data_IF_366159998786
#
_entry.id   IF_366159998786
#
_cell.length_a   1.000
_cell.length_b   1.000
_cell.length_c   1.000
_cell.angle_alpha   90.00
_cell.angle_beta   90.00
_cell.angle_gamma   90.00
#
_symmetry.space_group_name_H-M   'P 1'
#
loop_
_entity.id
_entity.type
_entity.pdbx_description
1 polymer ?
#
# COMPACT_ATOMS: atom_id res chain seq x y z
N UNK A 1 -11.63 -15.87 50.08
CA UNK A 1 -12.93 -16.41 49.87
C UNK A 1 -13.76 -15.87 48.51
N UNK A 2 -13.66 -15.16 48.12
CA UNK A 2 -14.08 -14.30 47.18
C UNK A 2 -13.35 -15.21 45.73
N UNK A 3 -12.43 -15.39 45.57
CA UNK A 3 -11.98 -15.77 44.14
C UNK A 3 -11.98 -17.55 44.35
N UNK A 4 -12.52 -18.32 45.73
CA UNK A 4 -12.92 -19.65 45.46
C UNK A 4 -14.30 -20.09 44.54
N UNK A 5 -15.29 -18.46 44.88
CA UNK A 5 -16.93 -18.99 44.80
C UNK A 5 -16.66 -18.38 43.39
N UNK A 6 -16.20 -17.19 42.81
CA UNK A 6 -15.95 -16.91 41.30
C UNK A 6 -14.99 -17.92 40.48
N UNK A 7 -14.51 -19.04 41.18
CA UNK A 7 -13.84 -20.09 40.41
C UNK A 7 -14.12 -21.04 40.35
N UNK A 8 -15.67 -20.97 40.91
CA UNK A 8 -16.72 -22.09 40.77
C UNK A 8 -18.04 -21.78 40.19
N UNK A 9 -17.82 -20.58 39.81
CA UNK A 9 -19.24 -19.91 38.80
C UNK A 9 -18.47 -19.94 37.19
N UNK A 10 -17.19 -20.83 36.92
CA UNK A 10 -17.23 -20.87 35.81
C UNK A 10 -18.04 -22.08 35.05
N UNK A 11 -18.50 -21.72 34.14
CA UNK A 11 -19.40 -23.14 33.74
C UNK A 11 -18.84 -24.24 33.26
N UNK A 12 -18.85 -25.36 33.35
CA UNK A 12 -18.01 -26.41 32.39
C UNK A 12 -18.24 -26.09 30.43
N UNK A 13 -17.22 -26.44 30.13
CA UNK A 13 -17.40 -26.44 28.62
C UNK A 13 -18.44 -26.57 27.70
N UNK A 14 -19.04 -28.33 28.28
CA UNK A 14 -19.90 -28.62 27.76
C UNK A 14 -21.37 -28.02 27.95
N UNK A 15 -21.62 -27.17 28.74
CA UNK A 15 -22.22 -26.18 29.70
C UNK A 15 -23.07 -25.50 28.34
N UNK A 16 -20.90 -24.43 28.15
CA UNK A 16 -20.61 -23.25 27.06
C UNK A 16 -21.18 -23.36 25.97
N UNK A 17 -20.74 -24.99 25.07
CA UNK A 17 -21.53 -25.44 24.23
C UNK A 17 -22.74 -25.55 24.13
N UNK A 18 -23.39 -25.91 24.91
CA UNK A 18 -24.79 -25.87 24.63
C UNK A 18 -26.05 -24.86 24.44
N UNK A 19 -25.44 -23.91 24.80
CA UNK A 19 -26.13 -22.02 25.04
C UNK A 19 -26.24 -22.19 23.34
N UNK A 20 -27.18 -21.11 23.58
CA UNK A 20 -28.35 -20.78 22.17
C UNK A 20 -27.68 -19.92 21.21
N UNK A 21 -26.69 -19.14 22.09
CA UNK A 21 -26.03 -17.93 22.00
C UNK A 21 -24.49 -18.33 20.64
N UNK A 22 -24.53 -19.97 21.23
CA UNK A 22 -23.10 -20.54 20.72
C UNK A 22 -23.98 -21.31 19.24
N UNK A 23 -24.95 -21.72 19.00
CA UNK A 23 -25.50 -22.43 17.67
C UNK A 23 -25.46 -21.88 16.83
N UNK A 24 -25.01 -20.83 16.06
CA UNK A 24 -24.62 -20.52 14.69
C UNK A 24 -23.34 -20.74 14.70
N UNK A 25 -22.76 -20.74 15.41
CA UNK A 25 -20.77 -21.20 15.24
C UNK A 25 -20.59 -22.42 15.37
N UNK A 26 -21.57 -23.55 16.28
CA UNK A 26 -21.55 -24.83 16.10
C UNK A 26 -21.79 -25.53 14.65
N UNK A 27 -22.48 -24.66 14.08
CA UNK A 27 -22.94 -25.19 12.78
C UNK A 27 -22.11 -24.98 12.11
N UNK A 28 -20.62 -23.68 12.01
CA UNK A 28 -19.89 -23.36 11.36
C UNK A 28 -17.97 -23.82 11.69
N UNK A 29 -18.24 -23.72 12.49
CA UNK A 29 -16.75 -24.35 13.95
C UNK A 29 -16.98 -25.97 13.32
N UNK A 30 -15.79 -26.61 13.29
CA UNK A 30 -16.12 -28.11 13.88
C UNK A 30 -15.37 -28.01 15.47
N UNK A 31 -16.26 -28.90 16.09
CA UNK A 31 -16.63 -29.07 17.50
C UNK A 31 -15.11 -28.99 18.44
N UNK A 32 -13.94 -29.83 17.30
CA UNK A 32 -13.05 -29.92 17.79
C UNK A 32 -12.06 -28.38 18.17
N UNK A 33 -12.57 -27.69 17.29
CA UNK A 33 -11.87 -26.08 17.20
C UNK A 33 -12.64 -25.16 18.47
N UNK A 34 -13.74 -25.54 17.96
CA UNK A 34 -14.33 -24.66 19.03
C UNK A 34 -14.73 -25.03 20.75
N UNK A 35 -14.64 -26.37 20.69
CA UNK A 35 -14.01 -26.57 22.10
C UNK A 35 -12.77 -25.79 22.92
N UNK A 36 -11.51 -25.83 21.86
CA UNK A 36 -10.30 -25.17 21.87
C UNK A 36 -10.13 -23.94 22.66
N UNK A 37 -11.14 -23.15 21.35
CA UNK A 37 -11.37 -21.73 22.02
C UNK A 37 -12.13 -21.41 23.38
N UNK A 38 -13.31 -21.98 23.37
CA UNK A 38 -14.03 -22.17 24.59
C UNK A 38 -13.23 -22.56 26.09
N UNK A 39 -12.46 -23.30 25.95
CA UNK A 39 -11.09 -24.00 26.90
C UNK A 39 -10.12 -22.64 27.03
N UNK A 40 -9.97 -22.05 26.03
CA UNK A 40 -8.75 -21.22 26.04
C UNK A 40 -9.09 -20.11 26.87
N UNK A 41 -10.07 -19.51 26.45
CA UNK A 41 -11.08 -18.50 27.29
C UNK A 41 -11.11 -18.75 27.88
N UNK A 42 -11.84 -20.20 28.66
CA UNK A 42 -11.79 -20.46 30.02
C UNK A 42 -11.06 -20.03 30.86
N UNK A 43 -9.37 -20.68 30.35
CA UNK A 43 -8.18 -20.60 30.96
C UNK A 43 -7.73 -19.37 31.45
N UNK A 44 -7.67 -18.44 30.20
CA UNK A 44 -7.85 -17.04 30.68
C UNK A 44 -8.49 -16.21 31.40
N UNK A 45 -9.84 -16.97 31.44
CA UNK A 45 -10.73 -16.26 32.54
C UNK A 45 -10.58 -16.24 34.30
N UNK A 46 -9.90 -17.64 34.38
CA UNK A 46 -9.73 -18.74 35.39
C UNK A 46 -8.66 -17.31 36.17
N UNK A 47 -7.14 -17.65 34.99
CA UNK A 47 -6.23 -16.78 35.54
C UNK A 47 -6.35 -15.23 35.88
N UNK A 48 -7.57 -14.51 35.04
CA UNK A 48 -7.91 -12.68 35.20
C UNK A 48 -8.20 -12.96 36.72
N UNK A 49 -9.18 -14.19 37.10
CA UNK A 49 -9.84 -14.63 38.50
C UNK A 49 -8.32 -14.64 39.74
N UNK A 50 -8.34 -15.73 38.92
CA UNK A 50 -6.93 -15.60 40.28
C UNK A 50 -6.15 -14.74 40.78
N UNK A 51 -5.49 -13.67 39.53
CA UNK A 51 -5.01 -11.98 39.44
C UNK A 51 -6.28 -11.57 40.36
N UNK A 52 -7.11 -11.39 40.83
CA UNK A 52 -8.05 -10.63 41.78
C UNK A 52 -9.17 -9.86 40.98
N UNK A 53 -9.07 -9.96 39.58
CA UNK A 53 -10.36 -9.24 38.87
C UNK A 53 -11.54 -10.06 38.94
N UNK A 54 -12.57 -9.29 39.13
CA UNK A 54 -13.85 -9.57 39.71
C UNK A 54 -14.83 -10.01 38.19
N UNK A 55 -14.87 -10.88 37.86
CA UNK A 55 -16.19 -11.53 36.50
C UNK A 55 -17.32 -12.79 36.88
N UNK A 56 -18.48 -12.43 36.00
CA UNK A 56 -19.28 -13.19 35.96
C UNK A 56 -19.58 -14.06 34.79
N UNK A 57 -19.85 -15.57 34.94
CA UNK A 57 -20.20 -16.30 34.19
C UNK A 57 -20.72 -15.76 32.57
N UNK A 58 -21.58 -14.57 32.62
CA UNK A 58 -21.91 -13.96 31.38
C UNK A 58 -20.85 -12.96 30.68
N UNK A 59 -20.11 -12.73 31.80
CA UNK A 59 -18.92 -11.51 30.74
C UNK A 59 -17.77 -12.67 30.36
N UNK A 60 -17.64 -14.39 30.55
CA UNK A 60 -16.81 -15.07 30.04
C UNK A 60 -17.91 -15.49 28.71
N UNK A 61 -18.86 -15.78 28.93
CA UNK A 61 -19.93 -16.25 27.60
C UNK A 61 -19.64 -15.13 26.44
N UNK A 62 -20.03 -13.88 26.73
CA UNK A 62 -20.04 -12.53 26.34
C UNK A 62 -18.34 -12.26 25.69
N UNK A 63 -17.06 -12.93 26.07
CA UNK A 63 -16.00 -12.87 25.70
C UNK A 63 -15.69 -13.96 24.78
N UNK A 64 -16.43 -14.78 25.15
CA UNK A 64 -16.09 -16.07 23.88
C UNK A 64 -16.87 -15.81 22.77
N UNK A 65 -18.44 -15.28 22.90
CA UNK A 65 -19.14 -15.17 21.87
C UNK A 65 -18.44 -14.31 20.93
N UNK A 66 -17.70 -12.94 21.23
CA UNK A 66 -17.55 -11.60 20.74
C UNK A 66 -15.84 -12.12 20.28
N UNK A 67 -14.91 -13.15 20.48
CA UNK A 67 -14.04 -13.94 19.99
C UNK A 67 -14.34 -14.86 19.20
N UNK A 68 -15.34 -15.19 19.04
CA UNK A 68 -16.13 -16.75 17.90
C UNK A 68 -16.30 -15.90 16.84
N UNK A 69 -17.17 -14.47 17.00
CA UNK A 69 -17.47 -13.42 15.72
C UNK A 69 -16.40 -12.78 15.38
N UNK A 70 -15.39 -12.47 16.22
CA UNK A 70 -14.17 -11.99 15.50
C UNK A 70 -13.44 -12.78 14.24
N UNK A 71 -12.69 -13.55 15.26
CA UNK A 71 -12.14 -14.61 14.26
C UNK A 71 -13.04 -15.31 13.25
N UNK A 72 -14.52 -15.65 13.10
CA UNK A 72 -15.07 -15.80 12.24
C UNK A 72 -15.26 -14.86 11.29
N UNK A 73 -15.08 -13.73 11.25
CA UNK A 73 -15.34 -12.57 10.57
C UNK A 73 -14.16 -12.52 9.90
N UNK A 74 -13.92 -12.30 8.33
CA UNK A 74 -13.32 -11.82 7.09
C UNK A 74 -12.26 -10.79 7.82
N UNK A 75 -11.11 -11.16 8.19
CA UNK A 75 -9.91 -9.72 8.37
C UNK A 75 -9.83 -8.72 7.60
N UNK A 76 -9.59 -9.63 6.31
CA UNK A 76 -8.97 -8.41 5.35
C UNK A 76 -10.48 -8.91 4.06
N UNK A 77 -10.85 -7.64 4.66
CA UNK A 77 -12.15 -7.06 4.18
C UNK A 77 -12.21 -5.69 2.78
N UNK A 78 -13.29 -5.82 1.92
CA UNK A 78 -13.36 -4.66 1.42
C UNK A 78 -13.31 -3.26 2.49
N UNK A 79 -13.23 -2.42 2.14
CA UNK A 79 -13.04 -1.06 3.24
C UNK A 79 -13.13 0.47 2.42
N UNK A 80 -13.96 1.42 3.19
CA UNK A 80 -14.67 2.35 2.40
C UNK A 80 -13.33 3.46 2.82
N UNK A 81 -12.47 3.93 2.06
CA UNK A 81 -11.56 5.20 2.01
C UNK A 81 -12.21 6.29 2.49
N UNK A 82 -12.72 6.98 3.50
CA UNK A 82 -13.35 8.30 3.60
C UNK A 82 -11.97 9.46 4.23
N UNK A 83 -11.06 8.99 4.03
CA UNK A 83 -9.61 9.89 4.65
C UNK A 83 -9.00 10.71 4.13
N UNK A 84 -9.20 10.53 2.99
CA UNK A 84 -8.48 11.62 1.55
C UNK A 84 -7.12 11.08 1.30
N UNK A 85 -6.92 10.07 1.59
CA UNK A 85 -5.53 9.69 1.25
C UNK A 85 -5.48 8.68 0.00
N UNK A 86 -4.78 8.95 -0.71
CA UNK A 86 -5.08 8.23 -2.03
C UNK A 86 -4.21 7.03 -2.26
N UNK A 87 -2.94 7.10 -1.77
CA UNK A 87 -2.01 5.71 -1.50
C UNK A 87 -1.72 5.31 -0.58
N UNK A 88 -3.29 5.11 0.76
CA UNK A 88 -2.43 4.99 2.12
C UNK A 88 -2.61 3.62 2.19
N UNK A 89 -1.69 3.59 2.88
CA UNK A 89 -0.28 2.73 3.09
C UNK A 89 -1.32 1.32 3.93
N UNK A 90 -2.12 1.73 5.18
CA UNK A 90 -2.30 0.89 5.99
C UNK A 90 -4.23 0.50 5.16
N UNK A 91 -4.25 0.88 4.19
CA UNK A 91 -5.74 0.48 3.09
C UNK A 91 -5.50 -0.38 2.41
N UNK A 92 -3.94 -0.70 1.70
CA UNK A 92 -3.47 -1.15 -0.01
C UNK A 92 -3.10 -0.40 -0.44
N UNK A 93 -2.86 1.13 -0.63
CA UNK A 93 -2.06 1.90 -1.50
C UNK A 93 -3.18 1.86 -2.83
N UNK A 94 -2.50 1.41 -3.63
CA UNK A 94 -2.87 1.33 -5.16
C UNK A 94 -4.46 0.64 -5.50
N UNK A 95 -5.61 1.66 -5.35
CA UNK A 95 -7.13 1.16 -5.91
C UNK A 95 -6.76 0.22 -7.75
N UNK A 96 -6.77 -0.41 -7.81
CA UNK A 96 -6.81 -1.49 -9.19
C UNK A 96 -7.88 -0.78 -10.01
N UNK A 97 -7.47 -0.48 -11.54
CA UNK A 97 -7.96 -0.31 -12.46
C UNK A 97 -9.26 -0.66 -12.74
N UNK A 98 -10.53 -0.36 -13.50
CA UNK A 98 -11.51 -0.42 -13.78
C UNK A 98 -11.37 -2.00 -13.95
N UNK A 99 -12.71 -3.25 -13.56
CA UNK A 99 -12.16 -4.80 -14.91
C UNK A 99 -11.45 -5.14 -13.97
N UNK A 100 -10.76 -5.03 -12.84
CA UNK A 100 -9.40 -6.03 -12.30
C UNK A 100 -10.02 -7.21 -11.53
N UNK A 101 -11.36 -6.80 -11.18
CA UNK A 101 -12.26 -7.56 -10.30
C UNK A 101 -12.42 -9.10 -11.27
N UNK A 102 -13.00 -8.75 -12.54
CA UNK A 102 -13.00 -9.97 -13.44
C UNK A 102 -11.57 -10.23 -14.03
N UNK A 103 -10.60 -10.04 -14.37
CA UNK A 103 -8.98 -10.60 -14.11
C UNK A 103 -8.90 -11.58 -13.15
N UNK A 104 -8.57 -11.18 -11.71
CA UNK A 104 -8.52 -11.60 -10.85
C UNK A 104 -9.56 -13.27 -10.36
N UNK A 105 -10.65 -12.67 -10.68
CA UNK A 105 -11.88 -13.34 -10.79
C UNK A 105 -11.39 -14.81 -11.56
N UNK A 106 -10.99 -14.66 -13.21
CA UNK A 106 -10.61 -15.40 -14.53
C UNK A 106 -9.51 -16.09 -13.51
N UNK A 107 -8.41 -15.46 -13.24
CA UNK A 107 -6.90 -16.12 -12.97
C UNK A 107 -7.41 -17.22 -11.49
N UNK A 108 -8.23 -16.69 -10.99
CA UNK A 108 -9.00 -17.16 -9.56
C UNK A 108 -9.39 -18.85 -9.39
N UNK A 109 -9.85 -18.83 -10.69
CA UNK A 109 -10.71 -20.28 -10.98
C UNK A 109 -9.85 -20.89 -11.35
N UNK A 110 -8.61 -21.32 -11.50
CA UNK A 110 -7.67 -22.43 -11.38
C UNK A 110 -6.51 -22.40 -11.92
N UNK A 111 -5.92 -22.89 -12.78
CA UNK A 111 -4.90 -23.03 -13.67
C UNK A 111 -4.92 -22.03 -14.46
N UNK A 112 -3.67 -21.45 -15.18
CA UNK A 112 -3.41 -19.91 -15.48
C UNK A 112 -2.12 -20.08 -16.39
N UNK A 113 -2.13 -19.39 -17.44
CA UNK A 113 -0.69 -19.64 -19.05
C UNK A 113 0.11 -18.80 -17.88
N UNK A 114 1.42 -19.36 -16.81
CA UNK A 114 1.74 -18.33 -16.22
C UNK A 114 3.35 -18.58 -16.82
N UNK A 115 3.97 -20.13 -16.97
CA UNK A 115 5.02 -20.08 -17.13
C UNK A 115 5.31 -21.40 -18.41
N UNK A 116 4.04 -21.66 -19.48
CA UNK A 116 3.99 -21.69 -20.58
C UNK A 116 3.78 -21.39 -21.73
N UNK A 117 4.28 -21.60 -22.87
CA UNK A 117 4.11 -21.24 -24.36
C UNK A 117 3.60 -21.71 -24.98
N UNK A 118 3.01 -21.79 -26.54
CA UNK A 118 1.71 -22.12 -27.39
C UNK A 118 2.18 -23.92 -27.69
N UNK A 119 3.49 -24.17 -27.39
CA UNK A 119 3.67 -25.28 -27.73
C UNK A 119 3.57 -26.44 -26.44
N UNK A 120 3.32 -25.90 -25.63
CA UNK A 120 3.36 -26.36 -24.19
C UNK A 120 4.63 -26.75 -23.20
N UNK A 121 5.65 -25.96 -23.89
CA UNK A 121 6.93 -25.97 -22.98
C UNK A 121 6.84 -25.45 -21.69
N UNK A 122 7.61 -25.46 -21.08
CA UNK A 122 7.92 -24.47 -20.17
C UNK A 122 8.61 -22.69 -20.68
N UNK A 123 8.43 -21.96 -20.19
CA UNK A 123 8.42 -20.66 -20.80
C UNK A 123 8.84 -19.33 -19.61
N UNK A 124 9.81 -18.78 -19.91
CA UNK A 124 9.87 -17.49 -18.91
C UNK A 124 8.55 -16.73 -18.75
N UNK A 125 8.70 -16.41 -17.44
CA UNK A 125 7.38 -15.56 -17.09
C UNK A 125 7.39 -14.28 -17.16
N UNK A 126 8.31 -13.61 -17.13
CA UNK A 126 8.93 -12.40 -17.61
C UNK A 126 8.46 -12.09 -19.11
N UNK A 127 8.14 -12.68 -20.12
CA UNK A 127 8.27 -12.50 -21.58
C UNK A 127 7.32 -11.21 -21.92
N UNK A 128 6.13 -11.49 -21.57
CA UNK A 128 5.04 -10.40 -21.87
C UNK A 128 4.92 -9.12 -21.44
N UNK A 129 5.15 -9.01 -19.98
CA UNK A 129 6.13 -7.84 -19.01
C UNK A 129 6.93 -6.93 -19.68
N UNK A 130 8.09 -7.98 -19.48
CA UNK A 130 8.83 -7.18 -20.08
C UNK A 130 8.82 -6.70 -21.58
N UNK A 131 8.17 -7.03 -22.33
CA UNK A 131 7.85 -6.22 -23.98
C UNK A 131 7.19 -5.53 -23.38
N UNK A 132 5.87 -4.97 -22.36
CA UNK A 132 5.35 -4.36 -22.22
C UNK A 132 5.65 -3.03 -21.83
N UNK A 133 6.99 -3.82 -20.86
CA UNK A 133 8.05 -2.38 -20.48
C UNK A 133 8.39 -1.86 -21.32
N UNK A 134 9.33 -2.67 -22.23
CA UNK A 134 10.30 -2.20 -23.11
C UNK A 134 9.01 -0.99 -23.88
N UNK A 135 7.87 -1.50 -24.34
CA UNK A 135 7.07 -0.27 -25.06
C UNK A 135 6.60 0.72 -24.43
N UNK A 136 6.83 1.14 -23.41
CA UNK A 136 5.79 1.92 -22.34
C UNK A 136 7.35 2.60 -22.29
N UNK A 137 8.29 2.07 -21.56
CA UNK A 137 9.24 3.17 -21.18
C UNK A 137 10.67 3.34 -22.30
N UNK A 138 10.92 2.24 -23.21
CA UNK A 138 11.84 3.04 -24.22
C UNK A 138 13.09 2.08 -23.42
N UNK A 139 13.31 1.64 -22.22
CA UNK A 139 14.24 0.23 -22.18
C UNK A 139 14.63 -0.84 -22.36
N UNK A 140 15.79 -1.11 -23.04
CA UNK A 140 16.37 -2.43 -23.67
C UNK A 140 15.41 -3.51 -23.17
N UNK A 141 15.23 -3.87 -21.72
CA UNK A 141 14.69 -4.92 -21.15
C UNK A 141 14.26 -4.28 -19.93
N UNK A 142 13.17 -5.34 -19.12
CA UNK A 142 12.51 -5.32 -18.14
C UNK A 142 12.63 -6.45 -17.45
N UNK A 143 12.40 -6.69 -15.81
CA UNK A 143 12.22 -7.39 -15.53
C UNK A 143 10.71 -6.98 -13.67
N UNK A 144 10.60 -7.88 -12.93
CA UNK A 144 9.76 -7.34 -11.88
C UNK A 144 9.70 -8.18 -10.83
N UNK A 145 10.16 -7.89 -9.25
CA UNK A 145 10.34 -9.03 -8.27
C UNK A 145 9.36 -8.04 -7.29
N UNK A 146 9.31 -9.00 -6.21
CA UNK A 146 7.98 -8.76 -5.26
C UNK A 146 7.46 -7.57 -4.60
N UNK A 147 9.16 -6.45 -4.49
CA UNK A 147 8.63 -4.86 -4.21
C UNK A 147 9.89 -4.01 -4.58
N UNK A 148 10.05 -2.88 -4.64
CA UNK A 148 10.81 -2.43 -4.86
C UNK A 148 12.40 -2.62 -4.16
N UNK A 149 11.63 -2.51 -2.49
CA UNK A 149 12.83 -2.79 -1.90
C UNK A 149 13.89 -4.39 -2.12
N UNK A 150 13.21 -5.20 -2.26
CA UNK A 150 13.53 -6.48 -2.70
C UNK A 150 14.42 -5.83 -5.16
N UNK A 151 13.60 -5.44 -5.17
CA UNK A 151 14.63 -4.76 -6.25
C UNK A 151 15.83 -3.67 -6.12
N UNK A 152 15.88 -3.23 -5.60
CA UNK A 152 17.49 -2.49 -4.76
C UNK A 152 17.91 -4.00 -4.15
N UNK A 153 17.72 -4.66 -3.36
CA UNK A 153 18.27 -5.58 -2.61
C UNK A 153 18.81 -6.08 -3.59
N UNK A 154 18.18 -6.92 -4.68
CA UNK A 154 19.17 -7.72 -6.23
C UNK A 154 19.64 -7.13 -6.64
N UNK A 155 19.37 -5.61 -7.28
CA UNK A 155 20.50 -4.92 -8.06
C UNK A 155 21.97 -4.72 -7.18
N UNK A 156 21.70 -4.52 -6.35
CA UNK A 156 23.07 -3.86 -5.22
C UNK A 156 23.58 -5.42 -5.19
N UNK A 157 22.79 -6.58 -4.68
CA UNK A 157 23.52 -7.91 -4.38
C UNK A 157 24.32 -8.52 -6.11
N UNK A 158 23.56 -8.20 -7.35
CA UNK A 158 24.24 -8.83 -8.84
C UNK A 158 25.18 -7.84 -9.10
N UNK A 159 25.25 -6.51 -8.46
CA UNK A 159 26.54 -5.43 -9.27
C UNK A 159 27.29 -4.98 -8.45
N UNK A 160 27.35 -4.97 -7.10
CA UNK A 160 28.13 -4.55 -6.03
C UNK A 160 28.66 -5.18 -4.96
N UNK A 161 28.30 -6.67 -4.94
CA UNK A 161 28.45 -7.38 -3.55
C UNK A 161 29.90 -7.41 -3.39
N UNK A 162 30.40 -7.25 -1.93
CA UNK A 162 31.92 -7.11 -1.62
C UNK A 162 32.52 -5.96 -2.48
N UNK A 163 31.56 -4.86 -2.77
CA UNK A 163 32.32 -3.57 -3.61
C UNK A 163 31.52 -2.35 -3.49
N UNK A 164 32.12 -0.82 -3.39
CA UNK A 164 32.01 0.06 -3.06
C UNK A 164 30.81 0.83 -4.15
N UNK A 165 29.60 1.16 -3.51
CA UNK A 165 28.45 1.54 -4.02
C UNK A 165 28.91 3.49 -3.75
N UNK A 166 28.77 4.35 -4.87
CA UNK A 166 28.96 5.78 -4.67
C UNK A 166 27.20 5.98 -4.42
N UNK A 167 26.84 6.82 -2.94
CA UNK A 167 25.60 7.79 -3.23
C UNK A 167 26.03 9.10 -2.20
N UNK A 168 25.02 10.10 -2.14
CA UNK A 168 25.01 10.86 -1.33
C UNK A 168 24.08 10.72 -0.29
N UNK A 169 25.06 11.55 0.49
CA UNK A 169 24.27 11.03 2.45
C UNK A 169 22.94 11.58 2.61
N UNK A 170 22.22 12.80 1.44
CA UNK A 170 21.08 13.24 1.62
C UNK A 170 20.10 12.72 1.12
N UNK A 171 20.52 11.13 0.01
CA UNK A 171 19.20 9.97 -0.65
C UNK A 171 19.82 9.20 0.41
N UNK A 172 20.00 8.14 1.48
CA UNK A 172 19.71 7.87 2.91
C UNK A 172 18.44 8.15 3.40
N UNK A 173 17.84 7.33 2.73
CA UNK A 173 15.94 7.55 2.94
C UNK A 173 15.36 6.64 3.64
N UNK A 174 14.91 6.45 4.70
CA UNK A 174 14.18 5.44 5.69
C UNK A 174 12.50 5.94 4.87
N UNK A 175 11.68 4.81 4.58
CA UNK A 175 10.40 4.74 3.69
C UNK A 175 9.84 3.67 4.88
N UNK A 176 8.64 4.28 5.23
CA UNK A 176 7.27 3.36 5.47
C UNK A 176 7.82 2.74 7.00
N UNK A 177 9.05 3.03 7.83
CA UNK A 177 9.14 2.91 9.17
C UNK A 177 10.41 1.39 9.48
N UNK A 178 10.52 0.60 8.49
CA UNK A 178 11.18 0.00 8.21
C UNK A 178 12.14 -0.77 7.08
N UNK A 179 11.96 0.29 6.03
CA UNK A 179 12.69 0.14 4.83
C UNK A 179 13.79 1.35 4.91
N UNK A 180 15.29 1.13 4.91
CA UNK A 180 16.36 2.12 5.14
C UNK A 180 17.31 1.81 3.94
N UNK A 181 17.59 2.64 3.51
CA UNK A 181 18.37 2.40 2.15
C UNK A 181 20.00 2.08 2.59
N UNK A 182 20.36 2.56 3.68
CA UNK A 182 21.82 2.08 4.38
C UNK A 182 21.66 -0.05 4.85
N UNK A 183 20.53 -0.22 5.36
CA UNK A 183 20.22 -1.60 5.49
C UNK A 183 20.22 -2.66 4.20
N UNK A 184 19.16 -2.09 3.86
CA UNK A 184 19.25 -2.74 2.49
C UNK A 184 20.73 -2.99 1.69
N UNK A 185 21.61 -1.88 1.44
CA UNK A 185 22.64 -2.13 1.09
C UNK A 185 23.85 -3.23 1.76
N UNK A 186 23.64 -2.89 2.97
CA UNK A 186 24.31 -3.89 4.04
C UNK A 186 23.65 -5.22 3.94
N UNK A 187 22.59 -5.64 3.46
CA UNK A 187 22.21 -7.11 3.32
C UNK A 187 22.39 -7.30 2.13
N UNK A 188 22.48 -6.76 0.80
CA UNK A 188 22.78 -6.94 -0.30
C UNK A 188 24.18 -7.42 -0.68
N UNK A 189 25.08 -6.92 0.85
CA UNK A 189 26.52 -7.16 0.58
C UNK A 189 27.59 -6.17 0.04
N UNK A 190 26.58 -4.92 -0.57
CA UNK A 190 27.33 -4.14 -0.71
C UNK A 190 27.64 -2.70 0.09
N UNK A 191 28.96 -2.26 -0.20
CA UNK A 191 29.61 -1.31 0.76
C UNK A 191 29.24 -0.15 0.07
N UNK A 192 28.87 0.71 1.39
CA UNK A 192 28.12 1.96 1.11
C UNK A 192 29.34 2.96 1.63
N UNK A 193 29.44 3.75 0.05
CA UNK A 193 30.11 4.53 -0.09
C UNK A 193 29.48 6.24 0.22
N UNK A 194 29.32 6.46 1.09
CA UNK A 194 28.39 8.30 1.36
C UNK A 194 29.36 9.47 0.71
N UNK A 195 28.79 10.01 -0.42
CA UNK A 195 28.93 11.66 -0.50
C UNK A 195 28.63 12.49 -0.31
N UNK A 196 29.29 13.74 -0.19
CA UNK A 196 28.51 14.77 0.45
C UNK A 196 27.76 15.37 1.68
N UNK A 197 26.95 16.35 1.83
CA UNK A 197 26.22 16.27 2.87
C UNK A 197 24.82 16.02 2.96
N UNK A 198 23.57 16.16 4.19
CA UNK A 198 22.72 16.11 3.77
C UNK A 198 21.56 16.88 3.20
N UNK A 199 22.20 18.11 2.73
CA UNK A 199 21.73 19.42 2.15
C UNK A 199 21.97 19.36 0.98
N UNK A 200 23.25 19.25 0.89
CA UNK A 200 24.02 20.07 -0.42
C UNK A 200 24.85 18.45 -0.90
N UNK A 201 25.36 18.11 -2.55
CA UNK A 201 26.25 17.51 -2.69
C UNK A 201 26.52 17.69 -4.57
N UNK A 202 27.82 17.82 -4.31
CA UNK A 202 28.39 18.12 -5.59
C UNK A 202 29.09 17.17 -6.40
N UNK A 203 28.99 17.54 -7.57
CA UNK A 203 29.56 16.03 -8.77
C UNK A 203 31.09 15.63 -8.36
N UNK A 204 31.75 16.23 -7.72
CA UNK A 204 33.19 16.29 -7.14
C UNK A 204 33.23 15.71 -5.90
N UNK A 205 31.87 15.77 -5.58
CA UNK A 205 31.88 14.77 -4.26
C UNK A 205 31.90 12.96 -4.67
N UNK A 206 31.20 12.86 -5.85
CA UNK A 206 31.33 11.57 -6.38
C UNK A 206 32.35 11.29 -6.93
N UNK A 207 33.09 12.04 -7.70
CA UNK A 207 33.88 11.84 -8.50
C UNK A 207 35.80 11.33 -7.35
N UNK A 208 35.51 11.96 -6.59
CA UNK A 208 36.47 11.78 -5.48
C UNK A 208 36.63 10.73 -5.02
N UNK A 209 35.26 10.34 -4.45
CA UNK A 209 34.79 8.62 -4.02
C UNK A 209 34.93 7.46 -4.82
N UNK A 210 35.47 7.92 -6.13
CA UNK A 210 35.82 6.58 -6.82
C UNK A 210 37.14 5.99 -6.82
N UNK A 211 37.02 4.99 -6.63
CA UNK A 211 37.83 3.61 -6.32
C UNK A 211 38.21 2.41 -7.14
N UNK A 212 39.16 1.62 -7.26
CA UNK A 212 39.10 0.22 -7.88
C UNK A 212 38.03 -0.35 -7.32
N UNK A 213 37.49 -0.42 -6.12
CA UNK A 213 36.61 -1.11 -5.53
C UNK A 213 34.81 -0.43 -5.87
N UNK A 214 35.17 0.66 -6.36
CA UNK A 214 33.48 1.42 -6.91
C UNK A 214 33.13 0.48 -7.93
N UNK A 215 32.46 -0.43 -7.41
CA UNK A 215 31.00 -1.07 -8.35
C UNK A 215 30.00 -0.44 -9.71
N UNK A 216 29.18 0.69 -8.87
CA UNK A 216 28.16 1.75 -9.10
C UNK A 216 28.17 2.82 -9.12
N UNK A 217 27.24 3.86 -9.30
CA UNK A 217 27.01 4.40 -9.01
C UNK A 217 25.61 4.96 -8.60
N UNK A 218 25.24 5.36 -7.06
CA UNK A 218 23.66 5.20 -7.34
C UNK A 218 23.00 6.45 -6.92
N UNK A 219 21.75 6.66 -7.37
CA UNK A 219 20.87 7.86 -7.04
C UNK A 219 19.25 6.95 -6.37
N UNK A 220 19.36 7.88 -5.64
CA UNK A 220 17.49 7.49 -5.00
C UNK A 220 17.17 9.05 -5.06
N UNK A 221 15.47 8.87 -5.23
CA UNK A 221 14.50 10.23 -5.30
C UNK A 221 14.33 10.25 -3.84
N UNK A 222 13.99 11.13 -3.89
CA UNK A 222 13.86 11.51 -1.94
C UNK A 222 11.77 11.89 -2.57
N UNK A 223 11.42 10.57 -2.26
CA UNK A 223 10.40 10.40 -2.78
C UNK A 223 8.78 10.52 -1.41
N UNK A 224 9.53 10.14 -0.50
CA UNK A 224 8.94 10.35 1.09
C UNK A 224 8.93 11.96 1.73
N UNK A 225 9.68 12.45 1.29
CA UNK A 225 9.66 14.23 2.21
C UNK A 225 10.60 15.05 0.77
N UNK A 226 11.08 16.52 1.24
CA UNK A 226 11.44 17.16 0.34
C UNK A 226 12.58 18.19 1.90
N UNK A 227 13.99 18.58 0.86
CA UNK A 227 14.49 19.24 2.14
C UNK A 227 14.59 20.70 1.30
N UNK A 228 14.29 21.67 2.76
CA UNK A 228 13.68 23.07 1.99
C UNK A 228 15.02 23.99 2.37
N UNK A 229 15.38 25.08 1.65
CA UNK A 229 16.34 26.04 1.74
C UNK A 229 18.09 25.72 1.18
N UNK A 230 18.96 25.66 2.13
CA UNK A 230 19.99 25.60 0.88
C UNK A 230 20.51 24.47 0.15
N UNK A 231 19.86 24.19 -0.96
CA UNK A 231 20.32 22.56 -1.39
C UNK A 231 20.58 22.77 -2.51
N UNK A 232 21.23 21.09 -2.43
CA UNK A 232 21.64 21.21 -4.34
C UNK A 232 21.86 19.36 -4.34
N UNK A 233 21.35 19.05 -5.44
CA UNK A 233 21.61 17.50 -5.60
C UNK A 233 22.09 17.63 -7.11
N UNK A 234 23.12 16.05 -7.29
CA UNK A 234 23.37 16.33 -8.54
C UNK A 234 22.62 15.98 -9.47
N UNK A 235 22.47 16.57 -10.98
CA UNK A 235 21.46 16.00 -11.52
C UNK A 235 21.72 14.29 -12.65
N UNK A 236 20.77 13.21 -12.61
CA UNK A 236 21.06 12.17 -13.36
C UNK A 236 21.70 12.30 -14.39
N UNK A 237 21.96 13.07 -15.21
CA UNK A 237 22.76 13.17 -16.64
C UNK A 237 24.22 13.75 -16.30
N UNK A 238 24.67 14.37 -14.92
CA UNK A 238 26.03 14.31 -14.80
C UNK A 238 26.70 13.31 -14.32
N UNK A 239 25.72 12.73 -13.80
CA UNK A 239 26.19 11.61 -12.49
C UNK A 239 26.14 10.22 -14.20
N UNK A 240 25.33 10.36 -15.06
CA UNK A 240 25.91 9.41 -16.09
C UNK A 240 26.27 9.74 -16.91
N UNK A 241 27.36 11.17 -17.07
CA UNK A 241 28.33 11.50 -17.54
C UNK A 241 29.80 11.01 -17.21
N UNK A 242 30.12 11.07 -15.22
CA UNK A 242 30.60 10.59 -14.55
C UNK A 242 30.81 8.56 -14.29
N UNK A 243 29.42 8.20 -14.88
CA UNK A 243 29.49 6.46 -14.99
C UNK A 243 30.28 6.36 -16.56
N UNK A 244 29.80 7.12 -17.07
CA UNK A 244 30.51 6.72 -18.50
C UNK A 244 32.07 6.76 -18.93
N UNK A 245 32.57 8.33 -18.19
CA UNK A 245 33.85 8.39 -17.89
C UNK A 245 34.84 7.12 -17.13
N UNK A 246 34.26 6.54 -16.31
CA UNK A 246 35.21 5.66 -15.41
C UNK A 246 34.66 4.12 -15.20
N UNK A 247 33.58 4.02 -16.68
CA UNK A 247 33.14 2.65 -16.90
C UNK A 247 32.29 2.00 -15.52
N UNK A 248 31.76 2.81 -14.83
CA UNK A 248 30.44 2.30 -13.92
C UNK A 248 29.07 2.54 -14.41
N UNK A 249 28.10 1.57 -14.28
CA UNK A 249 26.69 1.21 -14.02
C UNK A 249 26.09 2.97 -12.78
N UNK A 250 24.78 3.57 -13.65
CA UNK A 250 24.34 4.35 -13.06
C UNK A 250 23.06 3.58 -12.92
N UNK A 251 22.71 3.79 -11.36
CA UNK A 251 21.21 3.06 -10.51
C UNK A 251 20.36 4.23 -10.22
N UNK A 252 19.38 4.48 -11.28
CA UNK A 252 18.43 5.41 -10.18
C UNK A 252 16.94 4.87 -10.02
N UNK A 253 17.17 5.10 -8.68
CA UNK A 253 16.05 4.25 -7.76
C UNK A 253 14.94 5.22 -7.81
N UNK A 254 14.01 5.49 -8.30
CA UNK A 254 12.97 6.69 -8.92
C UNK A 254 11.80 6.09 -7.58
N UNK A 255 11.27 5.11 -7.13
CA UNK A 255 10.58 4.69 -6.02
C UNK A 255 9.21 4.64 -6.61
N UNK A 256 8.48 5.96 -7.20
CA UNK A 256 7.00 6.28 -7.75
C UNK A 256 6.53 5.43 -8.52
N UNK A 257 7.22 5.70 -9.84
CA UNK A 257 7.41 5.14 -10.74
C UNK A 257 6.45 5.51 -11.66
N UNK A 258 6.42 6.80 -11.87
CA UNK A 258 5.45 8.18 -12.75
C UNK A 258 6.11 7.58 -14.24
N UNK A 259 4.84 6.97 -14.89
CA UNK A 259 4.75 7.12 -16.37
C UNK A 259 4.18 8.32 -17.24
N UNK A 260 3.26 9.07 -16.51
CA UNK A 260 2.23 9.99 -16.93
C UNK A 260 2.71 11.57 -16.49
N UNK A 261 3.26 12.24 -16.96
CA UNK A 261 3.65 13.94 -16.16
C UNK A 261 2.66 14.65 -15.92
N UNK A 262 1.98 14.46 -14.93
CA UNK A 262 0.75 14.88 -13.82
C UNK A 262 0.67 16.51 -13.98
N UNK A 263 2.12 17.43 -14.15
CA UNK A 263 2.00 19.04 -14.40
C UNK A 263 1.29 18.75 -15.33
N UNK A 264 0.63 18.57 -16.32
CA UNK A 264 -0.29 19.06 -17.79
C UNK A 264 -1.81 19.62 -16.77
N UNK A 265 -1.87 18.24 -15.81
CA UNK A 265 -2.95 18.45 -15.08
C UNK A 265 -3.41 19.28 -13.70
N UNK A 266 -2.15 20.36 -13.52
CA UNK A 266 -1.52 20.98 -11.90
C UNK A 266 -1.60 20.45 -10.90
N UNK A 267 -0.77 18.94 -11.33
CA UNK A 267 -0.32 18.56 -9.77
C UNK A 267 1.95 18.66 -10.24
N UNK A 268 2.32 18.69 -8.94
CA UNK A 268 3.31 18.44 -8.76
C UNK A 268 4.38 17.33 -10.26
N UNK A 269 5.29 18.25 -10.50
CA UNK A 269 6.33 16.93 -11.25
C UNK A 269 7.48 15.62 -10.45
N UNK A 270 6.64 15.36 -10.74
CA UNK A 270 7.31 13.49 -10.31
C UNK A 270 8.46 13.84 -11.66
N UNK A 271 9.39 12.86 -11.26
CA UNK A 271 10.46 11.85 -12.26
C UNK A 271 9.86 10.93 -12.74
N UNK A 272 10.11 11.10 -14.36
CA UNK A 272 8.88 10.03 -15.35
C UNK A 272 10.04 8.66 -15.50
N UNK A 273 10.10 7.94 -15.62
CA UNK A 273 10.65 6.84 -15.40
C UNK A 273 11.07 6.51 -16.81
N UNK A 274 10.64 7.08 -17.89
CA UNK A 274 10.86 7.33 -19.32
C UNK A 274 11.73 8.42 -19.00
N UNK A 275 11.94 9.64 -18.64
CA UNK A 275 13.10 10.32 -18.52
C UNK A 275 14.37 9.65 -18.07
N UNK A 276 14.33 9.20 -17.03
CA UNK A 276 15.93 8.55 -16.40
C UNK A 276 16.01 7.46 -17.23
N UNK A 277 15.37 6.15 -18.56
CA UNK A 277 15.94 5.73 -19.47
C UNK A 277 16.72 6.84 -20.46
N UNK A 278 16.21 7.68 -20.82
CA UNK A 278 16.36 9.31 -21.62
C UNK A 278 17.82 9.31 -21.49
N UNK A 279 17.70 9.87 -19.99
CA UNK A 279 19.18 10.38 -19.44
C UNK A 279 20.15 9.73 -19.49
N UNK A 280 19.77 8.00 -19.55
CA UNK A 280 20.88 7.11 -19.83
C UNK A 280 21.79 6.30 -18.01
N UNK A 281 20.56 6.19 -17.72
CA UNK A 281 20.90 5.59 -16.63
C UNK A 281 20.59 3.82 -16.83
N UNK A 282 21.81 3.25 -16.65
CA UNK A 282 21.93 1.71 -16.53
C UNK A 282 20.98 0.56 -16.35
N UNK A 283 20.57 0.99 -15.31
CA UNK A 283 19.12 0.56 -13.94
C UNK A 283 18.37 1.52 -13.84
N UNK A 284 16.71 1.27 -13.83
CA UNK A 284 15.90 2.10 -13.47
C UNK A 284 15.18 1.14 -12.34
N UNK A 285 14.85 1.65 -11.31
CA UNK A 285 13.68 0.86 -10.33
C UNK A 285 12.83 1.49 -9.99
N UNK A 286 11.76 0.38 -9.54
CA UNK A 286 10.79 1.75 -9.26
C UNK A 286 9.17 0.40 -8.14
N UNK A 287 8.13 1.31 -7.68
CA UNK A 287 7.41 0.10 -7.16
C UNK A 287 6.28 0.16 -7.87
N UNK A 288 5.60 -1.02 -7.95
CA UNK A 288 4.44 -1.08 -8.73
C UNK A 288 2.83 -0.39 -8.19
N UNK A 289 2.92 -0.41 -7.11
CA UNK A 289 1.56 -0.18 -6.24
C UNK A 289 1.49 1.49 -5.74
N UNK A 290 2.47 2.24 -6.55
CA UNK A 290 2.29 3.57 -6.38
C UNK A 290 1.54 4.29 -7.55
N UNK A 291 2.63 5.09 -8.23
CA UNK A 291 2.39 6.01 -9.60
C UNK A 291 1.84 4.84 -10.43
N UNK A 292 2.20 3.77 -11.04
CA UNK A 292 1.67 2.87 -11.61
C UNK A 292 0.29 2.44 -11.59
N UNK A 293 0.06 2.52 -10.71
CA UNK A 293 -1.34 1.81 -9.90
C UNK A 293 -2.12 0.19 -9.85
N UNK A 294 -0.57 -0.27 -9.98
CA UNK A 294 -0.47 -2.23 -10.12
C UNK A 294 -0.45 -2.64 -8.90
N UNK A 295 -0.40 -4.14 -8.97
CA UNK A 295 0.08 -4.41 -7.88
C UNK A 295 1.03 -4.22 -6.34
N UNK A 296 1.49 -4.59 -5.88
CA UNK A 296 2.78 -4.87 -4.96
C UNK A 296 3.90 -5.36 -5.65
N UNK A 297 5.12 -4.62 -6.21
CA UNK A 297 5.92 -5.65 -7.10
C UNK A 297 7.02 -4.15 -7.22
N UNK A 298 8.47 -4.25 -7.34
CA UNK A 298 9.35 -3.94 -7.80
C UNK A 298 9.68 -4.06 -9.08
N UNK A 299 9.69 -2.97 -9.92
CA UNK A 299 9.83 -3.15 -11.49
C UNK A 299 11.38 -2.59 -11.88
N UNK A 300 12.13 -3.62 -12.58
CA UNK A 300 13.24 -3.06 -13.24
C UNK A 300 13.25 -3.09 -14.32
N UNK A 301 13.88 -1.86 -15.17
CA UNK A 301 14.30 -1.36 -16.20
C UNK A 301 15.60 -1.21 -16.73
N UNK A 302 16.04 -1.16 -17.61
CA UNK A 302 17.32 -0.80 -17.80
C UNK A 302 18.01 -1.52 -19.19
N UNK A 303 19.28 -1.35 -19.06
CA UNK A 303 20.19 -2.40 -19.82
C UNK A 303 20.25 -3.65 -20.53
N UNK A 304 20.16 -4.53 -21.37
CA UNK A 304 20.06 -5.52 -21.64
C UNK A 304 21.11 -6.63 -20.81
N UNK A 305 22.18 -6.45 -20.63
CA UNK A 305 23.08 -6.80 -20.07
C UNK A 305 22.88 -6.89 -19.01
N UNK A 306 22.38 -5.85 -17.94
CA UNK A 306 22.15 -5.81 -16.84
C UNK A 306 21.05 -6.48 -16.20
N UNK A 307 19.97 -6.21 -17.02
CA UNK A 307 18.80 -7.59 -16.55
C UNK A 307 18.95 -8.82 -16.42
N UNK A 308 19.72 -9.18 -17.66
CA UNK A 308 20.12 -10.98 -18.17
C UNK A 308 20.81 -11.10 -16.83
N UNK A 309 22.02 -10.39 -16.08
CA UNK A 309 22.54 -11.02 -14.92
C UNK A 309 21.57 -10.79 -13.64
N UNK A 310 20.79 -9.85 -13.60
CA UNK A 310 19.87 -10.11 -12.48
C UNK A 310 19.16 -11.12 -12.43
N UNK A 311 18.39 -11.64 -13.71
CA UNK A 311 17.65 -12.73 -14.00
C UNK A 311 18.30 -14.22 -13.40
N UNK A 312 19.62 -13.90 -13.84
CA UNK A 312 20.78 -15.48 -13.20
C UNK A 312 20.63 -15.74 -11.81
N UNK A 313 20.71 -13.76 -11.01
CA UNK A 313 20.71 -14.38 -9.55
C UNK A 313 20.13 -15.12 -9.06
N UNK A 314 20.62 -16.09 -8.15
CA UNK A 314 19.49 -16.62 -7.32
C UNK A 314 18.30 -16.52 -6.72
N UNK A 315 18.86 -14.85 -6.20
CA UNK A 315 17.84 -14.19 -5.23
C UNK A 315 17.01 -13.85 -6.11
N UNK A 316 16.93 -13.53 -7.66
CA UNK A 316 15.47 -13.44 -7.85
C UNK A 316 14.61 -14.83 -7.93
N UNK A 317 14.99 -15.99 -7.62
CA UNK A 317 13.66 -16.70 -7.30
C UNK A 317 13.16 -16.89 -5.83
N UNK A 318 13.88 -16.54 -5.21
CA UNK A 318 13.10 -15.74 -3.50
C UNK A 318 12.20 -14.94 -3.90
N UNK A 319 13.10 -14.01 -4.49
CA UNK A 319 11.65 -12.60 -4.64
C UNK A 319 10.76 -12.63 -5.74
N UNK A 320 10.68 -13.69 -6.59
CA UNK A 320 9.98 -13.94 -7.84
C UNK A 320 8.23 -13.45 -7.28
N UNK A 321 7.73 -12.72 -7.66
CA UNK A 321 6.40 -12.03 -7.60
C UNK A 321 5.35 -13.67 -8.26
N UNK A 322 3.97 -13.89 -7.34
CA UNK A 322 3.09 -15.02 -7.52
C UNK A 322 2.09 -14.23 -9.34
N UNK A 323 1.47 -15.68 -9.11
CA UNK A 323 0.44 -15.24 -10.59
C UNK A 323 -0.62 -14.37 -10.41
N UNK A 324 -1.08 -13.70 -9.51
CA UNK A 324 -2.33 -12.78 -9.02
C UNK A 324 -1.46 -11.21 -9.66
N UNK A 325 -0.14 -11.42 -8.62
CA UNK A 325 0.63 -10.32 -8.87
C UNK A 325 1.26 -9.94 -11.04
N UNK A 326 1.40 -11.22 -11.03
CA UNK A 326 1.82 -11.07 -12.95
C UNK A 326 0.52 -10.53 -13.29
N UNK A 327 -0.68 -11.30 -13.30
CA UNK A 327 -1.93 -10.53 -13.94
C UNK A 327 -2.42 -9.07 -13.70
N UNK A 328 -2.68 -9.02 -12.39
CA UNK A 328 -2.48 -7.38 -12.42
C UNK A 328 -1.98 -6.80 -13.07
N UNK A 329 -0.41 -6.88 -12.86
CA UNK A 329 0.46 -5.85 -13.14
C UNK A 329 0.51 -5.74 -14.99
N UNK A 330 0.66 -7.35 -15.61
CA UNK A 330 0.33 -7.78 -17.08
C UNK A 330 -0.99 -6.25 -17.76
N UNK A 331 -1.97 -6.86 -16.97
CA UNK A 331 -3.77 -5.52 -16.90
C UNK A 331 -2.84 -4.13 -16.98
N UNK A 332 -2.81 -3.74 -15.58
CA UNK A 332 -2.28 -2.53 -15.58
C UNK A 332 -1.12 -1.97 -16.70
N UNK A 333 -0.58 -2.81 -16.62
CA UNK A 333 1.12 -2.15 -18.12
C UNK A 333 0.15 -1.80 -19.38
N UNK A 334 -1.38 -3.00 -19.83
CA UNK A 334 -1.71 -2.67 -21.01
C UNK A 334 -3.06 -1.49 -21.06
N UNK A 335 -3.05 -0.63 -19.63
CA UNK A 335 -3.74 0.00 -19.54
C UNK A 335 -3.18 1.55 -20.52
N UNK A 336 -1.77 1.38 -20.14
CA UNK A 336 -0.78 2.79 -20.16
C UNK A 336 -1.07 2.18 -21.78
N UNK A 337 -1.19 1.74 -22.83
CA UNK A 337 -1.09 1.52 -24.35
C UNK A 337 -2.35 2.20 -24.96
N UNK A 338 -3.23 2.61 -23.77
CA UNK A 338 -4.44 2.96 -24.72
C UNK A 338 -4.42 4.54 -24.54
N UNK A 339 -5.32 5.50 -25.19
CA UNK A 339 -5.31 6.46 -25.53
C UNK A 339 -5.23 7.33 -23.87
N UNK A 340 -4.39 8.64 -23.75
CA UNK A 340 -5.09 9.01 -22.52
C UNK A 340 -6.25 9.72 -21.74
N UNK A 341 -7.06 9.81 -22.77
CA UNK A 341 -8.00 10.22 -22.21
C UNK A 341 -8.87 8.69 -21.51
N UNK A 342 -8.61 7.72 -21.56
CA UNK A 342 -9.04 6.19 -21.38
C UNK A 342 -8.21 5.89 -20.15
N UNK A 343 -7.14 6.12 -20.31
CA UNK A 343 -6.25 5.50 -19.09
C UNK A 343 -6.84 6.56 -17.73
N UNK A 344 -7.08 7.80 -18.21
CA UNK A 344 -7.28 8.80 -16.93
C UNK A 344 -8.65 8.58 -15.51
N UNK A 345 -9.22 7.87 -16.92
CA UNK A 345 -10.95 7.60 -16.88
C UNK A 345 -10.85 5.87 -15.66
N UNK A 346 -9.69 5.16 -16.53
CA UNK A 346 -9.94 3.72 -16.19
C UNK A 346 -8.90 3.54 -14.94
N UNK A 347 -8.29 4.34 -14.48
CA UNK A 347 -6.96 3.92 -13.71
C UNK A 347 -7.30 4.59 -12.31
N UNK A 348 -7.41 3.32 -11.74
CA UNK A 348 -7.97 3.57 -10.43
C UNK A 348 -7.15 4.46 -9.35
N UNK A 349 -5.62 4.80 -9.29
CA UNK A 349 -4.82 6.19 -8.87
C UNK A 349 -5.44 7.23 -9.34
N UNK A 350 -5.52 7.67 -11.17
CA UNK A 350 -5.56 8.87 -11.69
C UNK A 350 -6.97 9.28 -11.86
N UNK A 351 -8.21 8.24 -11.57
CA UNK A 351 -9.49 8.54 -11.63
C UNK A 351 -9.76 9.07 -10.69
N UNK A 352 -8.89 8.81 -8.87
CA UNK A 352 -9.11 9.61 -8.06
C UNK A 352 -8.62 11.15 -8.04
N UNK A 353 -6.82 11.04 -8.70
CA UNK A 353 -6.21 12.24 -8.52
C UNK A 353 -6.47 13.06 -9.15
N UNK A 354 -7.09 12.78 -10.63
CA UNK A 354 -7.68 14.05 -11.31
C UNK A 354 -9.23 13.71 -11.26
N UNK A 355 -9.94 13.34 -10.57
CA UNK A 355 -11.31 13.47 -10.33
C UNK A 355 -11.70 14.98 -10.06
N UNK A 356 -12.79 15.36 -10.95
CA UNK A 356 -12.92 16.96 -10.89
C UNK A 356 -14.05 17.75 -9.55
N UNK A 357 -13.07 18.94 -9.13
CA UNK A 357 -14.05 19.54 -7.79
C UNK A 357 -15.47 19.12 -7.17
N UNK A 358 -15.63 20.03 -8.80
CA UNK A 358 -17.42 20.23 -8.99
C UNK A 358 -18.15 18.20 -8.91
N UNK A 359 -17.42 17.24 -9.33
CA UNK A 359 -17.81 16.08 -9.42
C UNK A 359 -17.86 15.92 -7.67
N UNK A 360 -16.74 15.98 -6.90
CA UNK A 360 -16.31 15.46 -5.62
C UNK A 360 -17.70 16.42 -4.79
N UNK A 361 -17.80 17.66 -4.94
CA UNK A 361 -18.94 18.50 -3.93
C UNK A 361 -20.38 17.98 -4.84
N UNK A 362 -20.65 17.76 -6.00
CA UNK A 362 -21.82 16.91 -6.36
C UNK A 362 -21.99 15.49 -5.45
N UNK A 363 -21.06 14.52 -5.30
CA UNK A 363 -21.03 13.60 -4.94
C UNK A 363 -21.49 13.12 -3.54
N UNK A 364 -20.50 14.68 -2.28
CA UNK A 364 -20.94 15.15 -1.09
C UNK A 364 -22.15 15.35 -0.63
N UNK A 365 -22.91 16.41 -1.89
CA UNK A 365 -24.12 16.93 -1.54
C UNK A 365 -25.20 16.12 -1.88
N UNK A 366 -24.87 14.88 -2.66
CA UNK A 366 -25.84 13.54 -2.71
C UNK A 366 -25.98 12.68 -1.59
N UNK A 367 -24.78 12.42 -1.12
CA UNK A 367 -24.75 11.56 -0.06
C UNK A 367 -25.30 12.72 1.46
N UNK A 368 -24.88 14.01 1.53
CA UNK A 368 -25.65 14.69 2.73
C UNK A 368 -27.26 14.89 2.68
N UNK A 369 -27.97 15.26 1.45
CA UNK A 369 -29.30 14.79 1.29
C UNK A 369 -29.74 13.51 1.89
N UNK A 370 -29.20 12.28 1.69
CA UNK A 370 -29.72 10.71 2.60
C UNK A 370 -29.28 11.10 3.87
N UNK A 371 -28.25 12.01 4.52
CA UNK A 371 -27.94 11.69 6.05
C UNK A 371 -28.99 12.64 6.38
N UNK A 372 -29.42 14.01 6.02
CA UNK A 372 -30.54 14.64 6.28
C UNK A 372 -31.95 13.61 7.10
N UNK A 373 -32.12 12.84 6.30
CA UNK A 373 -33.22 11.34 6.68
C UNK A 373 -32.93 10.66 8.12
N UNK A 374 -31.67 11.05 8.90
CA UNK A 374 -31.30 10.03 9.93
C UNK A 374 -31.55 11.06 11.36
N UNK A 375 -32.59 11.40 12.20
CA UNK A 375 -32.78 11.75 13.48
C UNK A 375 -31.05 12.11 13.83
N UNK A 376 -30.85 13.41 14.88
CA UNK A 376 -29.43 13.12 15.66
C UNK A 376 -28.32 13.67 15.29
N UNK A 377 -27.90 13.56 13.24
CA UNK A 377 -27.23 13.66 13.02
C UNK A 377 -26.81 15.36 12.38
N UNK A 378 -25.96 15.76 12.97
CA UNK A 378 -25.73 16.93 11.91
C UNK A 378 -24.43 16.95 10.87
N UNK A 379 -24.57 17.86 9.96
CA UNK A 379 -23.68 17.47 8.95
C UNK A 379 -23.28 18.80 8.10
N UNK A 380 -22.31 18.91 7.50
CA UNK A 380 -21.90 20.12 7.08
C UNK A 380 -21.13 19.88 5.36
N UNK A 381 -21.29 20.28 4.79
CA UNK A 381 -19.87 20.56 3.41
C UNK A 381 -18.88 21.40 3.17
N UNK A 382 -17.72 21.03 3.93
CA UNK A 382 -16.91 22.05 3.96
C UNK A 382 -15.72 22.08 2.74
N UNK A 383 -14.87 23.15 2.64
CA UNK A 383 -13.85 22.75 1.68
C UNK A 383 -12.72 22.03 2.64
N UNK A 384 -11.95 21.88 2.00
CA UNK A 384 -11.00 20.72 2.63
C UNK A 384 -9.63 20.36 1.96
N UNK A 385 -8.33 19.93 2.42
CA UNK A 385 -7.44 19.66 1.57
C UNK A 385 -7.45 17.57 1.88
N UNK A 386 -6.81 17.25 0.33
CA UNK A 386 -6.83 15.77 0.45
C UNK A 386 -4.87 15.95 0.18
N UNK A 387 -4.62 14.58 0.61
CA UNK A 387 -3.27 13.97 0.65
C UNK A 387 -3.23 12.52 -0.27
N UNK A 388 -1.98 12.90 -1.28
CA UNK A 388 -1.64 11.65 -2.38
C UNK A 388 -1.35 10.51 -1.35
N UNK A 389 -0.41 10.52 -0.31
CA UNK A 389 0.05 9.36 0.86
C UNK A 389 1.39 8.62 0.00
N UNK A 390 1.34 7.86 0.81
CA UNK A 390 1.83 6.03 -0.08
C UNK A 390 3.52 6.06 -0.39
N UNK A 391 4.20 7.08 0.15
CA UNK A 391 5.51 7.96 -0.21
C UNK A 391 5.64 8.20 -1.65
N UNK A 392 4.95 9.07 -2.54
CA UNK A 392 5.19 9.33 -3.55
C UNK A 392 4.48 10.86 -3.51
N UNK A 393 4.72 11.92 -3.77
CA UNK A 393 4.12 13.32 -3.45
C UNK A 393 3.86 13.92 -2.00
N UNK A 394 4.28 13.01 -0.68
CA UNK A 394 3.90 13.25 0.16
C UNK A 394 3.26 14.42 1.01
N UNK A 395 4.05 15.64 0.39
CA UNK A 395 3.91 16.74 0.67
C UNK A 395 2.91 17.60 0.28
N UNK A 396 2.16 17.35 -0.57
CA UNK A 396 1.15 17.82 -1.57
C UNK A 396 -0.08 17.71 -1.60
N UNK A 397 -0.83 18.63 -1.18
CA UNK A 397 -2.31 18.59 -1.04
C UNK A 397 -3.22 18.89 -2.13
N UNK A 398 -4.29 18.20 -2.07
CA UNK A 398 -5.05 18.42 -2.83
C UNK A 398 -6.50 18.97 -2.79
N UNK A 399 -7.02 20.08 -2.92
CA UNK A 399 -8.06 20.76 -2.48
C UNK A 399 -9.25 19.60 -2.62
N UNK A 400 -10.34 20.11 -2.26
CA UNK A 400 -11.17 18.84 -1.94
C UNK A 400 -12.25 19.22 -0.88
N UNK A 401 -13.72 18.38 -1.45
CA UNK A 401 -15.17 18.78 -0.18
C UNK A 401 -15.35 17.69 0.58
N UNK A 402 -15.00 17.81 2.07
CA UNK A 402 -15.43 16.89 3.11
C UNK A 402 -17.14 16.93 3.05
N UNK A 403 -17.23 15.86 4.03
CA UNK A 403 -18.30 16.06 4.56
C UNK A 403 -18.12 15.07 6.09
N UNK A 404 -18.62 16.54 7.01
CA UNK A 404 -18.06 16.49 8.20
C UNK A 404 -19.60 16.16 9.04
N UNK A 405 -19.78 15.13 9.88
CA UNK A 405 -20.74 14.54 10.65
C UNK A 405 -20.50 14.60 12.04
N UNK A 406 -21.50 15.16 13.16
CA UNK A 406 -21.59 15.02 14.11
C UNK A 406 -23.04 14.38 14.80
N UNK A 407 -23.03 13.27 15.75
CA UNK A 407 -23.87 12.62 16.59
C UNK A 407 -24.52 13.85 17.80
N UNK A 408 -25.24 13.71 17.53
CA UNK A 408 -26.21 14.86 19.13
C UNK A 408 -26.17 13.51 20.66
N UNK A 409 -25.72 12.24 20.56
CA UNK A 409 -25.68 11.27 21.10
C UNK A 409 -24.50 10.93 21.14
N UNK A 410 -23.80 10.17 20.52
CA UNK A 410 -22.49 9.66 20.42
C UNK A 410 -21.72 10.52 20.04
N UNK A 411 -19.98 10.93 21.11
CA UNK A 411 -18.99 11.36 20.87
C UNK A 411 -18.54 11.20 19.49
N UNK A 412 -17.82 12.12 19.37
CA UNK A 412 -16.60 11.83 17.58
C UNK A 412 -15.95 10.42 17.54
N UNK A 413 -15.02 10.03 18.62
CA UNK A 413 -14.71 9.11 18.66
C UNK A 413 -15.29 7.87 18.84
N UNK A 414 -16.47 7.63 19.33
CA UNK A 414 -17.23 6.35 19.42
C UNK A 414 -18.14 6.55 17.90
N UNK A 415 -18.79 7.25 17.23
CA UNK A 415 -18.99 7.20 16.05
C UNK A 415 -17.78 6.66 15.19
N UNK A 416 -16.96 7.68 15.19
CA UNK A 416 -15.80 6.86 13.83
C UNK A 416 -15.21 5.31 14.45
N UNK A 417 -15.19 5.26 15.85
CA UNK A 417 -14.62 4.03 16.37
C UNK A 417 -15.74 2.57 15.55
N UNK A 418 -17.18 3.31 15.87
CA UNK A 418 -18.15 2.28 15.31
C UNK A 418 -18.47 2.12 14.19
N UNK A 419 -18.09 3.28 13.24
CA UNK A 419 -17.77 2.99 11.91
C UNK A 419 -16.57 2.03 11.18
N UNK A 420 -15.51 2.37 12.18
CA UNK A 420 -14.32 1.05 11.66
C UNK A 420 -14.71 -0.34 11.60
N UNK A 421 -15.75 -0.45 12.78
CA UNK A 421 -16.23 -2.12 13.12
C UNK A 421 -17.30 -2.46 12.10
N UNK A 422 -18.27 -1.66 11.49
CA UNK A 422 -19.33 -1.60 10.46
C UNK A 422 -18.53 -2.69 9.40
N UNK A 423 -19.36 -3.39 8.88
CA UNK A 423 -19.26 -4.75 7.57
C UNK A 423 -19.83 -3.65 6.03
N UNK A 424 -19.16 -3.41 5.11
CA UNK A 424 -17.35 -3.15 5.43
C UNK A 424 -16.84 -2.10 5.86
N UNK A 425 -16.32 -1.81 6.99
CA UNK A 425 -15.44 -1.02 7.62
C UNK A 425 -15.26 0.44 7.14
N UNK A 426 -15.59 1.70 7.85
CA UNK A 426 -15.35 3.05 6.96
C UNK A 426 -14.82 3.33 8.29
N UNK A 427 -13.23 4.30 7.29
CA UNK A 427 -12.96 5.15 7.55
C UNK A 427 -12.70 6.77 7.34
N UNK A 428 -12.94 7.79 8.33
CA UNK A 428 -12.49 9.08 8.27
C UNK A 428 -11.69 9.58 9.34
N UNK A 429 -11.40 10.95 9.20
CA UNK A 429 -10.69 11.60 10.37
C UNK A 429 -11.34 12.38 11.00
N UNK A 430 -10.95 12.18 12.20
CA UNK A 430 -11.40 13.25 13.06
C UNK A 430 -10.66 14.79 12.90
N UNK A 431 -11.57 16.11 13.12
CA UNK A 431 -10.51 17.69 13.35
C UNK A 431 -11.93 18.51 13.95
N UNK A 432 -11.33 19.14 14.93
CA UNK A 432 -12.47 19.83 15.58
C UNK A 432 -13.88 19.28 16.34
N UNK A 433 -13.41 18.21 16.90
CA UNK A 433 -14.68 17.22 17.39
C UNK A 433 -15.59 16.66 16.40
N UNK A 434 -15.46 16.87 14.67
CA UNK A 434 -16.02 16.44 13.79
C UNK A 434 -15.60 15.33 13.03
N UNK A 435 -16.37 14.27 12.59
CA UNK A 435 -16.33 13.29 11.66
C UNK A 435 -16.28 13.63 10.30
N UNK A 436 -15.02 13.35 9.50
CA UNK A 436 -14.76 13.91 8.40
C UNK A 436 -14.73 12.81 7.16
N UNK A 437 -15.29 12.53 6.17
CA UNK A 437 -15.52 11.71 5.31
C UNK A 437 -14.84 12.92 3.78
N UNK A 438 -13.64 12.60 3.75
CA UNK A 438 -13.17 12.80 2.04
C UNK A 438 -13.69 12.14 1.10
N UNK A 439 -14.75 12.89 0.26
CA UNK A 439 -15.48 12.66 -1.21
C UNK A 439 -14.07 12.46 -2.01
N UNK A 440 -12.99 13.08 -2.28
CA UNK A 440 -11.87 12.32 -3.34
C UNK A 440 -11.79 10.90 -3.15
N UNK A 441 -11.54 10.13 -1.67
CA UNK A 441 -11.63 8.61 -2.48
C UNK A 441 -12.68 7.65 -1.87
N UNK A 442 -13.74 8.87 -1.87
CA UNK A 442 -14.78 7.53 -1.36
C UNK A 442 -15.45 7.62 -3.39
N UNK A 443 -15.74 6.06 -3.27
CA UNK A 443 -16.10 5.70 -4.74
C UNK A 443 -17.71 6.06 -4.94
N UNK A 444 -17.98 6.16 -6.19
CA UNK A 444 -19.56 6.10 -6.75
C UNK A 444 -20.48 4.77 -6.42
N UNK A 445 -21.47 4.97 -5.60
CA UNK A 445 -22.02 4.17 -4.65
C UNK A 445 -22.00 3.72 -3.31
N UNK A 446 -20.92 3.79 -2.90
CA UNK A 446 -20.69 3.56 -1.68
C UNK A 446 -20.90 4.95 -0.47
N UNK A 447 -21.85 5.78 -1.34
CA UNK A 447 -22.72 6.79 -0.02
C UNK A 447 -24.15 6.07 0.15
N UNK A 448 -24.21 4.37 -0.38
CA UNK A 448 -25.36 4.49 0.14
C UNK A 448 -24.83 3.11 1.21
N UNK A 449 -23.80 3.04 1.31
CA UNK A 449 -23.31 2.02 2.47
C UNK A 449 -22.96 3.14 3.55
N UNK A 450 -22.13 4.13 3.09
CA UNK A 450 -22.10 5.40 4.38
C UNK A 450 -23.48 5.85 5.36
N UNK A 451 -24.42 6.11 4.36
CA UNK A 451 -25.93 5.94 4.72
C UNK A 451 -26.60 5.17 5.68
N UNK A 452 -25.93 3.76 4.81
CA UNK A 452 -26.49 2.38 6.30
C UNK A 452 -26.27 2.53 7.10
N UNK A 453 -24.93 2.29 7.21
CA UNK A 453 -24.13 2.62 8.51
C UNK A 453 -24.47 3.11 9.41
N UNK A 454 -24.30 4.74 8.89
CA UNK A 454 -24.82 5.60 9.89
C UNK A 454 -26.21 5.34 10.50
N UNK A 455 -26.83 5.05 10.11
CA UNK A 455 -28.37 5.04 10.29
C UNK A 455 -28.49 3.80 11.40
N UNK A 456 -27.78 2.54 10.93
CA UNK A 456 -27.90 1.32 11.74
C UNK A 456 -26.80 1.95 13.29
N UNK A 457 -25.70 2.64 12.97
CA UNK A 457 -25.10 3.16 14.41
C UNK A 457 -26.11 4.07 15.41
N UNK A 458 -26.63 5.09 14.75
CA UNK A 458 -27.25 5.99 15.21
C UNK A 458 -28.15 5.51 16.31
N UNK A 459 -29.42 4.08 15.33
CA UNK A 459 -30.17 3.22 16.21
C UNK A 459 -30.15 2.28 16.87
N UNK A 460 -28.58 2.36 16.83
CA UNK A 460 -28.09 1.18 18.03
C UNK A 460 -27.57 1.67 19.27
N UNK A 461 -28.10 3.02 19.39
CA UNK A 461 -27.85 3.97 20.20
C UNK A 461 -28.91 4.51 20.96
N UNK A 462 -29.78 4.11 19.99
CA UNK A 462 -31.16 4.66 20.98
C UNK A 462 -31.33 3.50 21.68
#
# INVERSE_FOLDING_TARGET
>A
MRNAESLRGIPSVDKILALPELKDFSDKIDLKYLTGIIRYKTDEFRKKILGGENFTSEDLIQEIVNELKDITTPYYSYAINGLGIVLHTGLGRAPYAKGMDRVLGEIGKGYSRLQIDDEGRRAERYKKISKLLQIITGAEAGMFVNNNAGATLLILNTLARDREVIISRGQLIEIGGSFRIPEVMKQSGAVLREVGTTNRTHLADYESAICERTAAIMRVHQSNYRILGFTKEVPLEELVGLGRKYNLPVIDDLGSGALIDFSKYGLPKEPLVQDSIKKGADIVCFSGDKLIGGPQCGIIIGRNEYIERLKKNPLTRALRCDKLISAVLETTLLLFLRKEETIIKEHGVFSILLKPLNQIKKQARKCARSLSKIPGLKWEIRESVSEIGGGSLSTEQLPTYVLTIKSERLSTEKLARALRRYNPPIFGRIEDDLLLLDFRTIFPGEEKIIFAALNNIVKTYE
#
